data_IF_487841085662
#
_entry.id   IF_487841085662
#
_cell.length_a   1.000
_cell.length_b   1.000
_cell.length_c   1.000
_cell.angle_alpha   90.00
_cell.angle_beta   90.00
_cell.angle_gamma   90.00
#
_symmetry.space_group_name_H-M   'P 1'
#
loop_
_entity.id
_entity.type
_entity.pdbx_description
1 polymer ?
#
# COMPACT_ATOMS: atom_id res chain seq x y z
N UNK A 1 24.66 15.73 6.89
CA UNK A 1 23.34 16.20 6.53
C UNK A 1 22.21 16.11 6.85
N UNK A 2 21.36 16.82 8.21
CA UNK A 2 20.30 16.82 8.84
C UNK A 2 19.38 15.81 7.52
N UNK A 3 19.78 17.04 6.42
CA UNK A 3 18.18 16.44 5.42
C UNK A 3 18.14 15.97 4.77
N UNK A 4 19.62 14.66 4.47
CA UNK A 4 19.80 13.87 4.06
C UNK A 4 19.28 12.45 5.15
N UNK A 5 19.33 12.89 5.68
CA UNK A 5 18.75 11.61 6.85
C UNK A 5 17.47 11.64 6.99
N UNK A 6 16.28 12.86 6.97
CA UNK A 6 15.05 12.54 6.62
C UNK A 6 14.77 12.38 5.61
N UNK A 7 15.04 12.39 4.26
CA UNK A 7 14.46 12.06 3.11
C UNK A 7 14.91 10.50 3.15
N UNK A 8 15.92 9.80 3.71
CA UNK A 8 15.80 8.50 3.45
C UNK A 8 15.24 7.93 4.12
N UNK A 9 15.03 8.29 5.48
CA UNK A 9 13.94 7.67 6.24
C UNK A 9 12.23 7.64 5.69
N UNK A 10 12.05 8.81 4.89
CA UNK A 10 10.55 8.97 3.74
C UNK A 10 10.93 7.89 2.56
N UNK A 11 12.08 7.49 2.22
CA UNK A 11 12.25 6.83 1.21
C UNK A 11 11.93 5.53 1.70
N UNK A 12 13.01 4.92 3.09
CA UNK A 12 12.48 3.43 3.70
C UNK A 12 11.27 3.10 3.71
N UNK A 13 10.21 4.48 4.57
CA UNK A 13 8.93 4.27 4.51
C UNK A 13 8.05 3.49 3.08
N UNK A 14 8.33 4.48 1.97
CA UNK A 14 7.76 4.50 0.85
C UNK A 14 8.22 2.90 0.26
N UNK A 15 9.24 2.32 0.15
CA UNK A 15 10.10 1.44 0.10
C UNK A 15 9.35 -0.15 0.65
N UNK A 16 9.07 0.05 2.34
CA UNK A 16 8.50 -0.58 3.40
C UNK A 16 7.26 -0.44 2.67
N UNK A 17 6.14 0.32 2.17
CA UNK A 17 5.28 -0.17 1.30
C UNK A 17 5.28 -0.31 0.19
N UNK A 18 6.05 -0.44 -0.60
CA UNK A 18 6.01 -1.42 -2.39
C UNK A 18 6.13 -2.74 -1.93
N UNK A 19 7.39 -3.23 -1.00
CA UNK A 19 7.56 -4.64 -0.67
C UNK A 19 5.83 -4.87 -0.23
N UNK A 20 5.63 -4.66 0.61
CA UNK A 20 4.38 -5.22 1.21
C UNK A 20 3.04 -5.12 0.50
N UNK A 21 2.79 -4.37 -0.43
CA UNK A 21 2.17 -4.82 -1.36
C UNK A 21 2.20 -5.03 -2.97
N UNK A 22 3.54 -5.50 -3.04
CA UNK A 22 3.89 -6.67 -4.11
C UNK A 22 3.80 -8.00 -3.38
N UNK A 23 4.49 -8.14 -2.24
CA UNK A 23 3.92 -9.06 -1.39
C UNK A 23 2.06 -9.84 -1.73
N UNK A 24 0.94 -8.45 -1.04
CA UNK A 24 -0.27 -8.93 -1.07
C UNK A 24 -0.24 -9.07 -2.18
N UNK A 25 0.14 -8.24 -3.88
CA UNK A 25 -0.06 -9.30 -5.09
C UNK A 25 0.01 -10.60 -5.31
N UNK A 26 1.63 -10.68 -4.85
CA UNK A 26 1.79 -12.11 -5.04
C UNK A 26 0.90 -13.28 -4.04
N UNK A 27 0.89 -12.87 -3.36
CA UNK A 27 -0.53 -13.90 -2.23
C UNK A 27 -1.42 -13.94 -2.78
N UNK A 28 -2.57 -12.80 -3.53
CA UNK A 28 -3.54 -12.60 -4.14
C UNK A 28 -3.49 -13.30 -5.22
N UNK A 29 -2.52 -13.82 -6.26
CA UNK A 29 -2.34 -14.11 -7.78
C UNK A 29 -2.42 -15.31 -7.42
N UNK A 30 -2.02 -16.27 -6.52
CA UNK A 30 -2.15 -17.40 -5.79
C UNK A 30 -3.77 -18.35 -6.19
N UNK A 31 -4.90 -17.08 -5.76
CA UNK A 31 -6.39 -17.52 -5.17
C UNK A 31 -6.59 -18.28 -6.55
N UNK A 32 -6.91 -17.97 -7.73
CA UNK A 32 -7.15 -18.72 -8.88
C UNK A 32 -6.81 -20.04 -9.16
N UNK A 33 -5.50 -20.60 -8.53
CA UNK A 33 -4.80 -21.91 -8.37
C UNK A 33 -5.64 -22.77 -7.58
N UNK A 34 -5.76 -22.06 -6.27
CA UNK A 34 -5.92 -22.32 -4.76
C UNK A 34 -7.99 -23.00 -5.29
N UNK A 35 -8.31 -22.52 -5.79
CA UNK A 35 -9.39 -22.32 -6.32
C UNK A 35 -9.91 -23.33 -7.21
N UNK A 36 -9.07 -23.65 -8.35
CA UNK A 36 -8.92 -24.89 -9.56
C UNK A 36 -8.53 -26.45 -8.72
N UNK A 37 -7.94 -25.88 -8.03
CA UNK A 37 -7.38 -27.46 -7.02
C UNK A 37 -8.64 -27.78 -6.00
N UNK A 38 -9.32 -26.75 -6.03
CA UNK A 38 -10.43 -26.92 -4.44
C UNK A 38 -9.63 -27.23 -3.24
N UNK A 39 -8.62 -26.52 -2.93
CA UNK A 39 -7.92 -26.09 -1.45
C UNK A 39 -8.36 -25.50 -0.88
N UNK A 40 -9.62 -25.61 -0.15
CA UNK A 40 -10.15 -24.77 1.13
C UNK A 40 -9.47 -24.29 1.88
N UNK A 41 -8.58 -25.31 2.59
CA UNK A 41 -8.00 -25.06 3.77
C UNK A 41 -6.84 -23.76 3.21
N UNK A 42 -6.16 -23.98 2.28
CA UNK A 42 -5.34 -23.34 1.84
C UNK A 42 -5.51 -21.72 1.28
N UNK A 43 -7.30 -21.43 1.17
CA UNK A 43 -7.67 -20.65 0.67
C UNK A 43 -7.61 -20.01 1.96
N UNK A 44 -8.28 -20.50 3.32
CA UNK A 44 -8.35 -19.84 4.35
C UNK A 44 -6.96 -19.58 5.13
N UNK A 45 -5.85 -20.54 5.00
CA UNK A 45 -4.45 -19.94 5.24
C UNK A 45 -4.48 -18.77 4.81
N UNK A 46 -4.70 -18.55 3.37
CA UNK A 46 -3.92 -17.80 2.56
C UNK A 46 -4.43 -16.19 2.95
N UNK A 47 -5.38 -16.07 3.71
CA UNK A 47 -6.20 -14.88 4.13
C UNK A 47 -5.97 -14.48 5.44
N UNK A 48 -5.53 -15.57 6.13
CA UNK A 48 -4.54 -14.83 7.57
C UNK A 48 -3.76 -14.93 7.05
N UNK A 49 -2.89 -15.18 6.37
CA UNK A 49 -1.11 -15.13 5.74
C UNK A 49 -1.36 -13.18 5.50
N UNK A 50 -2.26 -13.46 4.61
CA UNK A 50 -2.79 -11.66 3.70
C UNK A 50 -2.83 -10.56 4.65
N UNK A 51 -3.60 -11.27 5.96
CA UNK A 51 -4.19 -10.29 6.69
C UNK A 51 -2.81 -9.82 7.37
N UNK A 52 -1.77 -11.00 8.02
CA UNK A 52 -0.76 -10.47 8.91
C UNK A 52 0.44 -9.38 7.68
N UNK A 53 0.35 -9.82 6.72
CA UNK A 53 1.18 -9.05 5.67
C UNK A 53 1.83 -7.53 5.71
N UNK A 54 0.72 -6.56 6.37
CA UNK A 54 0.55 -5.09 6.53
C UNK A 54 1.53 -4.99 7.41
N UNK A 55 1.25 -5.43 8.75
CA UNK A 55 1.36 -5.19 10.21
C UNK A 55 3.40 -6.20 10.28
N UNK A 56 3.22 -6.64 9.50
CA UNK A 56 4.78 -7.20 9.50
C UNK A 56 5.83 -6.56 8.70
N UNK A 57 5.43 -5.77 7.76
CA UNK A 57 6.30 -4.94 7.02
C UNK A 57 6.13 -3.30 7.58
N UNK A 58 4.97 -3.08 8.21
CA UNK A 58 5.04 -1.90 9.58
C UNK A 58 6.25 -2.24 10.50
N UNK A 59 6.32 -3.55 11.07
CA UNK A 59 7.24 -3.79 12.21
C UNK A 59 8.49 -3.43 11.34
N UNK A 60 9.28 -4.13 10.56
CA UNK A 60 10.11 -4.48 9.99
C UNK A 60 10.35 -2.95 9.58
N UNK A 61 9.92 -1.88 8.72
CA UNK A 61 10.02 -0.69 8.75
C UNK A 61 10.61 -0.14 10.37
N UNK A 62 9.42 -0.31 10.98
CA UNK A 62 9.96 0.95 12.24
C UNK A 62 11.06 0.04 12.77
N UNK A 63 11.10 -1.05 13.25
CA UNK A 63 12.87 -1.54 13.71
C UNK A 63 13.68 -1.11 12.73
N UNK A 64 13.76 -0.84 11.44
CA UNK A 64 14.61 -0.15 10.35
C UNK A 64 14.97 1.29 10.79
N UNK A 65 13.87 2.04 10.91
CA UNK A 65 13.97 3.13 11.38
C UNK A 65 15.13 3.11 12.37
N UNK A 66 14.42 2.69 13.44
CA UNK A 66 14.97 2.72 15.19
C UNK A 66 16.90 2.15 14.54
N UNK A 67 17.30 1.50 13.99
CA UNK A 67 18.55 1.46 13.92
C UNK A 67 19.13 2.74 12.86
N UNK A 68 17.92 2.83 11.67
CA UNK A 68 19.13 4.59 10.94
C UNK A 68 18.69 5.56 11.85
N UNK A 69 18.19 5.47 12.95
CA UNK A 69 18.23 6.83 14.15
C UNK A 69 19.33 6.76 15.05
N UNK A 70 20.08 5.80 15.02
CA UNK A 70 20.50 4.85 16.18
C UNK A 70 19.73 4.84 17.38
N UNK A 71 18.51 4.81 17.74
CA UNK A 71 17.89 5.35 18.75
C UNK A 71 17.98 6.84 19.15
N UNK A 72 18.49 7.50 18.49
CA UNK A 72 18.18 9.11 18.85
C UNK A 72 16.75 9.38 19.10
N UNK A 73 15.84 10.17 19.77
CA UNK A 73 15.19 10.36 20.05
C UNK A 73 14.40 11.32 18.76
N UNK A 74 13.24 10.68 17.43
CA UNK A 74 12.99 11.53 16.37
C UNK A 74 12.03 12.58 17.09
N UNK A 75 12.95 13.34 17.46
CA UNK A 75 11.59 15.01 17.88
C UNK A 75 10.81 14.72 17.02
N UNK A 76 9.31 15.60 17.58
CA UNK A 76 7.67 15.56 16.25
C UNK A 76 8.58 16.39 15.46
N UNK A 77 9.61 17.51 15.60
CA UNK A 77 10.17 18.19 14.48
C UNK A 77 10.60 17.45 13.37
N UNK A 78 11.47 16.08 13.99
CA UNK A 78 12.11 15.86 12.93
C UNK A 78 10.97 14.84 11.55
N UNK A 79 9.61 14.41 12.19
CA UNK A 79 8.92 13.31 11.48
C UNK A 79 7.97 14.50 10.59
N UNK A 80 8.18 15.65 11.33
CA UNK A 80 7.21 16.52 10.53
C UNK A 80 7.84 16.86 9.11
N UNK A 81 9.30 16.86 9.20
CA UNK A 81 10.03 16.79 7.73
C UNK A 81 10.31 15.80 7.33
N UNK A 82 10.06 14.46 7.91
CA UNK A 82 10.24 13.34 7.19
C UNK A 82 8.94 13.27 6.12
N UNK A 83 7.89 13.93 7.12
CA UNK A 83 6.21 13.52 6.41
C UNK A 83 6.01 14.58 5.24
N UNK A 84 6.77 15.54 5.41
CA UNK A 84 6.97 16.88 4.22
C UNK A 84 7.88 16.38 3.21
N UNK A 85 8.88 15.30 3.07
CA UNK A 85 9.73 14.74 2.25
C UNK A 85 8.65 13.90 1.53
N UNK A 86 7.51 13.17 2.35
CA UNK A 86 7.15 11.52 1.75
C UNK A 86 6.13 12.24 0.87
N UNK A 87 5.38 13.28 1.66
CA UNK A 87 4.47 14.31 1.14
C UNK A 87 4.57 14.46 -0.36
N UNK A 88 6.23 14.76 -0.72
CA UNK A 88 6.38 15.11 -2.19
C UNK A 88 6.90 13.86 -3.07
N UNK A 89 6.68 12.74 -2.49
CA UNK A 89 7.19 11.79 -3.58
C UNK A 89 5.93 10.92 -4.01
N UNK A 90 4.79 11.87 -3.33
CA UNK A 90 3.35 10.61 -3.63
C UNK A 90 2.53 11.43 -4.77
N UNK A 91 3.27 12.40 -5.52
CA UNK A 91 2.99 13.36 -6.59
C UNK A 91 2.45 11.96 -7.74
N UNK A 92 4.08 11.29 -8.43
CA UNK A 92 3.84 10.88 -8.96
C UNK A 92 3.79 8.81 -9.10
N UNK A 93 3.06 8.96 -7.52
CA UNK A 93 2.84 7.61 -6.68
C UNK A 93 1.82 6.84 -7.25
N UNK A 94 0.83 5.67 -8.21
CA UNK A 94 -0.45 5.43 -7.64
C UNK A 94 -0.90 5.30 -7.09
N UNK A 95 -0.65 4.39 -6.09
CA UNK A 95 -1.18 4.30 -4.58
C UNK A 95 -0.84 5.21 -3.22
N UNK A 96 -1.02 6.25 -3.93
CA UNK A 96 -0.56 7.16 -2.80
C UNK A 96 -1.74 7.32 -1.76
N UNK A 97 -2.58 6.98 -1.72
CA UNK A 97 -3.80 6.97 -0.96
C UNK A 97 -3.48 5.54 0.08
N UNK A 98 -3.08 4.36 -0.46
CA UNK A 98 -2.80 3.69 0.72
C UNK A 98 -1.00 3.27 1.40
N UNK A 99 -0.61 4.42 0.75
CA UNK A 99 1.28 4.80 1.04
C UNK A 99 0.78 5.45 2.23
N UNK A 100 -0.28 6.57 2.36
CA UNK A 100 -0.43 7.91 2.99
C UNK A 100 -0.50 6.60 4.64
N UNK A 101 -1.69 5.85 3.99
CA UNK A 101 -2.14 4.67 5.32
C UNK A 101 -0.79 4.10 5.87
N UNK A 102 0.05 3.64 5.26
CA UNK A 102 1.18 2.86 5.35
C UNK A 102 2.15 4.15 6.20
N UNK A 103 2.41 5.06 6.00
CA UNK A 103 3.11 6.30 6.70
C UNK A 103 2.60 6.03 8.47
N UNK A 104 0.85 6.54 7.67
CA UNK A 104 0.28 6.59 9.58
C UNK A 104 0.22 5.32 10.25
N UNK A 105 0.50 4.32 10.25
CA UNK A 105 0.76 2.88 10.83
C UNK A 105 2.06 3.07 11.39
N UNK A 106 3.52 3.51 10.70
CA UNK A 106 4.69 3.71 10.76
C UNK A 106 4.82 4.31 11.89
N UNK A 107 4.03 5.55 11.56
CA UNK A 107 3.91 6.83 12.53
C UNK A 107 3.55 6.74 13.71
N UNK A 108 2.34 5.79 13.99
CA UNK A 108 1.45 5.12 15.32
C UNK A 108 2.35 4.56 16.02
N UNK A 109 3.35 3.77 15.37
CA UNK A 109 3.66 2.34 16.26
C UNK A 109 5.16 3.15 16.72
N UNK A 110 5.67 3.84 16.32
CA UNK A 110 6.32 5.09 16.47
C UNK A 110 6.24 5.69 17.70
N UNK A 111 4.99 6.30 17.85
CA UNK A 111 4.37 7.12 18.79
C UNK A 111 3.54 6.21 19.67
N UNK A 112 3.60 4.86 19.68
CA UNK A 112 2.33 4.30 20.74
C UNK A 112 1.01 4.78 20.45
N UNK A 113 0.75 5.09 19.04
CA UNK A 113 -0.66 5.81 18.74
C UNK A 113 -1.19 6.80 19.47
N UNK A 114 -0.13 7.76 20.22
CA UNK A 114 -0.56 9.05 20.59
C UNK A 114 -0.10 10.61 19.88
N UNK A 115 -0.81 11.42 20.17
CA UNK A 115 -0.03 12.53 18.98
C UNK A 115 -0.86 13.05 17.91
N UNK A 116 -1.78 12.27 17.72
CA UNK A 116 -2.12 12.01 16.50
C UNK A 116 -2.47 12.85 15.79
N UNK A 117 -2.32 14.43 15.01
CA UNK A 117 -2.28 15.78 14.64
C UNK A 117 -2.37 15.69 13.13
N UNK A 118 -3.09 16.43 12.18
CA UNK A 118 -3.26 16.43 10.97
C UNK A 118 -1.81 17.03 10.52
N UNK A 119 -0.90 17.89 10.74
CA UNK A 119 0.67 18.14 10.82
C UNK A 119 1.36 16.98 10.97
N UNK A 120 1.17 15.97 11.94
CA UNK A 120 2.47 14.95 12.01
C UNK A 120 2.15 13.79 11.27
N UNK A 121 0.74 13.52 10.39
CA UNK A 121 0.43 12.47 9.93
C UNK A 121 -0.94 12.45 8.64
N UNK A 122 -1.38 11.74 8.22
CA UNK A 122 -2.16 11.85 7.49
C UNK A 122 -3.47 11.11 7.21
N UNK A 123 -3.85 11.98 8.29
CA UNK A 123 -5.57 12.37 8.74
C UNK A 123 -6.51 12.80 7.83
N UNK A 124 -5.85 12.96 6.62
CA UNK A 124 -6.49 13.72 5.27
C UNK A 124 -5.86 13.49 4.31
N UNK A 125 -6.25 12.66 3.42
CA UNK A 125 -4.87 12.85 1.80
C UNK A 125 -4.90 13.98 1.78
N UNK A 126 -3.36 13.99 1.68
CA UNK A 126 -2.63 15.42 0.70
C UNK A 126 -2.46 15.37 -0.44
N UNK A 127 -3.60 14.92 -1.34
CA UNK A 127 -3.55 14.72 -2.55
C UNK A 127 -4.91 15.08 -2.86
N UNK A 128 -5.20 15.91 -4.12
CA UNK A 128 -7.01 15.65 -5.05
C UNK A 128 -7.29 14.42 -5.34
N UNK A 129 -8.88 14.73 -5.21
CA UNK A 129 -9.44 13.46 -5.15
C UNK A 129 -9.40 12.85 -6.66
N UNK A 130 -9.38 13.96 -7.78
CA UNK A 130 -9.83 13.65 -8.85
C UNK A 130 -8.11 13.55 -10.09
N UNK A 131 -7.25 12.65 -9.33
CA UNK A 131 -5.80 13.16 -10.04
C UNK A 131 -5.80 11.91 -11.04
N UNK A 132 -5.77 10.72 -11.18
CA UNK A 132 -5.95 10.16 -12.46
C UNK A 132 -6.94 9.56 -13.19
N UNK A 133 -7.37 10.72 -14.20
CA UNK A 133 -8.38 10.75 -15.33
C UNK A 133 -8.46 10.03 -16.51
N UNK A 134 -7.13 9.13 -16.62
CA UNK A 134 -7.36 7.78 -17.51
C UNK A 134 -6.26 6.36 -16.56
N UNK A 135 -7.03 5.72 -16.45
CA UNK A 135 -6.45 4.09 -16.27
C UNK A 135 -5.64 3.49 -17.05
N UNK A 136 -4.26 3.62 -16.48
CA UNK A 136 -3.28 3.00 -17.37
C UNK A 136 -3.25 1.61 -18.34
N UNK A 137 -4.45 0.79 -17.72
CA UNK A 137 -4.69 -0.51 -18.15
C UNK A 137 -6.21 -0.77 -17.75
N UNK A 138 -6.75 -0.74 -18.52
CA UNK A 138 -7.87 -1.00 -18.70
C UNK A 138 -8.73 -1.91 -17.24
N UNK A 139 -9.50 -1.43 -16.36
CA UNK A 139 -9.58 -2.65 -15.55
C UNK A 139 -11.08 -3.58 -15.93
N UNK A 140 -11.89 -3.05 -17.02
CA UNK A 140 -12.93 -3.83 -17.50
C UNK A 140 -13.32 -3.93 -19.06
N UNK A 141 -13.81 -4.97 -19.61
CA UNK A 141 -13.57 -4.97 -20.75
C UNK A 141 -15.22 -4.89 -21.12
N UNK A 142 -15.75 -3.95 -22.31
CA UNK A 142 -16.72 -3.95 -23.00
C UNK A 142 -17.57 -5.30 -23.80
N UNK A 143 -18.60 -5.27 -23.76
CA UNK A 143 -18.81 -6.34 -24.52
C UNK A 143 -20.40 -6.35 -25.23
N UNK A 144 -20.68 -6.09 -26.33
CA UNK A 144 -21.73 -6.09 -26.98
C UNK A 144 -22.99 -6.93 -27.60
N UNK A 145 -23.96 -7.19 -27.69
CA UNK A 145 -24.78 -8.25 -27.79
C UNK A 145 -24.93 -8.34 -29.34
N UNK A 146 -24.15 -8.16 -30.66
CA UNK A 146 -24.14 -7.67 -31.51
C UNK A 146 -24.36 -8.72 -31.96
N UNK A 147 -24.70 -10.25 -31.60
CA UNK A 147 -24.64 -11.81 -32.04
C UNK A 147 -25.81 -12.24 -31.14
N UNK A 148 -26.66 -11.18 -30.02
CA UNK A 148 -27.47 -11.72 -29.15
C UNK A 148 -26.79 -12.01 -27.66
N UNK A 149 -27.28 -12.17 -26.82
CA UNK A 149 -26.90 -12.34 -25.55
C UNK A 149 -26.23 -13.89 -25.36
N UNK A 150 -26.58 -14.56 -25.85
CA UNK A 150 -26.25 -16.18 -25.87
C UNK A 150 -24.63 -16.23 -26.35
N UNK A 151 -24.77 -16.06 -27.40
CA UNK A 151 -23.37 -15.25 -28.20
C UNK A 151 -22.83 -14.56 -27.28
N UNK A 152 -22.60 -13.54 -26.32
CA UNK A 152 -21.86 -13.19 -25.53
C UNK A 152 -22.15 -13.58 -24.41
N UNK A 153 -22.44 -14.20 -23.52
CA UNK A 153 -22.35 -14.71 -22.49
C UNK A 153 -21.07 -15.71 -22.46
N UNK A 154 -21.29 -16.45 -23.89
CA UNK A 154 -20.73 -17.92 -24.00
C UNK A 154 -19.18 -16.96 -24.22
N UNK A 155 -18.96 -15.90 -24.71
CA UNK A 155 -17.71 -15.55 -24.93
C UNK A 155 -17.12 -14.95 -23.91
N UNK A 156 -18.56 -14.37 -22.82
CA UNK A 156 -17.36 -14.05 -21.55
C UNK A 156 -16.76 -14.73 -20.62
N UNK A 157 -17.80 -16.09 -20.70
CA UNK A 157 -17.26 -17.25 -19.84
C UNK A 157 -15.71 -17.69 -20.71
N UNK A 158 -16.29 -17.62 -21.94
CA UNK A 158 -14.55 -18.40 -22.82
C UNK A 158 -13.35 -17.81 -22.39
N UNK A 159 -13.91 -16.35 -21.76
CA UNK A 159 -12.43 -15.33 -21.62
C UNK A 159 -11.83 -15.85 -20.09
N UNK A 160 -12.50 -16.51 -19.44
CA UNK A 160 -12.54 -16.42 -18.10
C UNK A 160 -11.27 -17.53 -18.31
#
# INVERSE_FOLDING_TARGET
MPRGLELLIAQTILQGFDAQYGRFLEVTSGAQQRFEQADWHAVQQAMKNRIHLYDHHVGLVVEQLRCITNGQSTDAAFLLRVKEHYTRLLPDYPRFEIAESFFNSVYCRLFDHRSLTPERLFIFSSQPERRFRTIPRPLAKDFHPDHGWESLLMRVISDL
#
